data_IF_864822625324
#
_entry.id   IF_864822625324
#
_cell.length_a   1.000
_cell.length_b   1.000
_cell.length_c   1.000
_cell.angle_alpha   90.00
_cell.angle_beta   90.00
_cell.angle_gamma   90.00
#
_symmetry.space_group_name_H-M   'P 1'
#
loop_
_entity.id
_entity.type
_entity.pdbx_description
1 polymer ?
#
# COMPACT_ATOMS: atom_id res chain seq x y z
N UNK A 1 -4.60 14.19 -26.79
CA UNK A 1 -3.27 13.70 -26.48
C UNK A 1 -3.34 12.36 -25.93
N UNK A 2 -2.73 11.86 -26.94
CA UNK A 2 -2.36 10.28 -26.60
C UNK A 2 -1.59 9.75 -25.56
N UNK A 3 -1.88 9.26 -24.91
CA UNK A 3 -1.28 8.00 -23.43
C UNK A 3 -0.40 7.30 -24.56
N UNK A 4 0.78 6.79 -24.60
CA UNK A 4 1.49 5.71 -25.38
C UNK A 4 0.33 4.46 -24.78
N UNK A 5 0.38 3.61 -26.16
CA UNK A 5 -0.30 2.85 -25.73
C UNK A 5 -0.09 1.43 -24.67
N UNK A 6 1.30 1.73 -24.68
CA UNK A 6 2.15 0.89 -23.11
C UNK A 6 1.85 1.28 -22.22
N UNK A 7 1.73 2.38 -21.79
CA UNK A 7 1.31 2.99 -20.41
C UNK A 7 0.11 2.84 -19.66
N UNK A 8 -0.49 2.63 -20.80
CA UNK A 8 -2.59 2.07 -20.88
C UNK A 8 -2.47 0.53 -20.48
N UNK A 9 -1.65 -0.21 -20.79
CA UNK A 9 -1.04 -1.90 -20.33
C UNK A 9 -0.57 -1.87 -18.92
N UNK A 10 0.18 -1.43 -18.60
CA UNK A 10 0.97 -1.44 -17.69
C UNK A 10 0.02 -0.78 -16.30
N UNK A 11 -0.57 0.23 -16.73
CA UNK A 11 -2.18 0.48 -15.77
C UNK A 11 -3.56 -0.47 -15.90
N UNK A 12 -3.64 -0.61 -16.99
CA UNK A 12 -4.39 -2.14 -16.81
C UNK A 12 -4.04 -3.33 -16.59
N UNK A 13 -2.70 -4.02 -16.12
CA UNK A 13 -2.49 -4.95 -15.61
C UNK A 13 -2.27 -4.83 -14.56
N UNK A 14 -2.26 -3.41 -13.75
CA UNK A 14 -2.07 -3.36 -12.45
C UNK A 14 -3.54 -3.02 -12.05
N UNK A 15 -4.01 -2.40 -12.69
CA UNK A 15 -5.60 -2.54 -12.66
C UNK A 15 -6.82 -3.84 -12.28
N UNK A 16 -6.08 -4.47 -13.65
CA UNK A 16 -6.89 -5.80 -13.80
C UNK A 16 -6.31 -6.69 -12.38
N UNK A 17 -5.32 -6.48 -12.09
CA UNK A 17 -4.48 -7.56 -10.84
C UNK A 17 -5.27 -6.93 -9.43
N UNK A 18 -5.54 -5.98 -9.57
CA UNK A 18 -6.18 -5.26 -8.34
C UNK A 18 -7.89 -5.67 -8.65
N UNK A 19 -8.51 -5.53 -9.45
CA UNK A 19 -10.06 -6.19 -10.11
C UNK A 19 -10.02 -8.07 -9.55
N UNK A 20 -9.13 -8.35 -9.59
CA UNK A 20 -9.13 -9.59 -9.82
C UNK A 20 -9.02 -10.66 -8.34
N UNK A 21 -8.65 -9.89 -7.28
CA UNK A 21 -8.23 -9.90 -5.86
C UNK A 21 -6.95 -11.01 -5.83
N UNK A 22 -6.22 -11.57 -6.85
CA UNK A 22 -5.37 -12.41 -6.67
C UNK A 22 -4.45 -11.47 -5.73
N UNK A 23 -3.89 -12.79 -4.91
CA UNK A 23 -2.84 -12.20 -3.55
C UNK A 23 -1.52 -12.58 -4.47
N UNK A 24 -0.25 -11.68 -3.44
CA UNK A 24 0.34 -10.91 -3.95
C UNK A 24 1.50 -11.74 -4.56
N UNK A 25 1.98 -13.06 -4.57
CA UNK A 25 2.40 -14.56 -4.95
C UNK A 25 2.19 -14.67 -6.18
N UNK A 26 1.15 -13.69 -6.93
CA UNK A 26 0.13 -14.08 -8.46
C UNK A 26 1.01 -13.12 -9.02
N UNK A 27 0.82 -11.78 -8.41
CA UNK A 27 1.90 -10.35 -8.91
C UNK A 27 3.42 -10.51 -9.07
N UNK A 28 4.01 -11.28 -8.69
CA UNK A 28 5.91 -11.47 -8.97
C UNK A 28 5.54 -12.54 -9.44
N UNK A 29 4.45 -13.53 -9.56
CA UNK A 29 4.52 -14.70 -10.60
C UNK A 29 4.58 -14.32 -11.90
N UNK A 30 3.57 -13.40 -11.84
CA UNK A 30 3.28 -12.94 -13.35
C UNK A 30 4.60 -11.35 -13.70
N UNK A 31 5.05 -10.70 -12.99
CA UNK A 31 6.78 -9.93 -13.20
C UNK A 31 7.52 -10.96 -13.52
N UNK A 32 7.43 -12.03 -12.60
CA UNK A 32 8.45 -12.95 -13.20
C UNK A 32 8.23 -14.13 -14.32
N UNK A 33 6.98 -14.62 -14.65
CA UNK A 33 6.66 -15.07 -15.92
C UNK A 33 6.70 -13.86 -17.72
N UNK A 34 6.39 -12.32 -17.06
CA UNK A 34 6.37 -11.08 -17.84
C UNK A 34 8.28 -11.62 -18.04
N UNK A 35 8.89 -11.87 -16.89
CA UNK A 35 10.54 -11.73 -16.92
C UNK A 35 10.89 -12.71 -17.30
N UNK A 36 10.44 -13.94 -17.55
CA UNK A 36 10.83 -15.35 -17.99
C UNK A 36 9.61 -15.85 -19.70
N UNK A 37 9.14 -14.01 -20.32
CA UNK A 37 8.23 -14.81 -21.31
C UNK A 37 8.14 -13.33 -22.22
N UNK A 38 8.35 -12.44 -21.73
CA UNK A 38 8.83 -10.86 -22.15
C UNK A 38 9.50 -10.61 -22.78
N UNK A 39 9.20 -10.51 -24.57
CA UNK A 39 9.87 -9.90 -25.24
C UNK A 39 10.75 -8.60 -24.39
N UNK A 40 12.09 -8.66 -24.85
CA UNK A 40 13.11 -7.63 -24.16
C UNK A 40 12.75 -5.98 -24.29
N UNK A 41 11.07 -5.84 -24.91
CA UNK A 41 10.56 -4.36 -24.57
C UNK A 41 10.08 -3.92 -22.94
N UNK A 42 9.82 -5.20 -22.24
CA UNK A 42 9.04 -5.32 -21.17
C UNK A 42 9.84 -4.23 -20.18
N UNK A 43 11.40 -4.64 -20.15
CA UNK A 43 12.43 -4.17 -19.12
C UNK A 43 13.22 -2.69 -19.69
N UNK A 44 12.93 -2.73 -21.19
CA UNK A 44 12.58 -1.38 -21.81
C UNK A 44 12.22 -0.01 -21.87
N UNK A 45 11.34 -0.56 -20.40
CA UNK A 45 9.83 -0.05 -20.26
C UNK A 45 9.88 0.77 -18.37
N UNK A 46 10.86 0.84 -18.25
CA UNK A 46 11.80 1.04 -16.91
C UNK A 46 12.54 1.96 -17.51
N UNK A 47 13.21 2.94 -16.49
CA UNK A 47 14.71 3.82 -17.11
C UNK A 47 15.90 2.81 -16.43
N UNK A 48 15.90 1.50 -15.89
CA UNK A 48 16.07 0.93 -14.81
C UNK A 48 17.19 -0.51 -15.30
N UNK A 49 18.16 -0.48 -15.47
CA UNK A 49 19.27 -1.71 -15.20
C UNK A 49 18.19 -2.69 -14.92
N UNK A 50 18.52 -4.06 -15.76
CA UNK A 50 17.92 -5.47 -14.86
C UNK A 50 18.56 -5.80 -13.72
N UNK A 51 19.38 -5.58 -13.73
CA UNK A 51 20.68 -5.91 -12.08
C UNK A 51 19.98 -5.01 -11.29
N UNK A 52 19.50 -4.10 -11.18
CA UNK A 52 18.85 -3.47 -10.03
C UNK A 52 17.52 -3.85 -9.67
N UNK A 53 16.38 -4.11 -10.62
CA UNK A 53 15.35 -4.46 -10.79
C UNK A 53 15.37 -5.77 -9.81
N UNK A 54 16.30 -6.62 -10.33
CA UNK A 54 16.47 -7.86 -9.47
C UNK A 54 16.51 -7.88 -8.04
N UNK A 55 17.62 -7.30 -7.64
CA UNK A 55 17.71 -7.12 -6.73
C UNK A 55 16.79 -6.55 -5.62
N UNK A 56 16.08 -5.31 -6.33
CA UNK A 56 15.25 -4.73 -5.36
C UNK A 56 13.91 -5.85 -5.27
N UNK A 57 13.07 -6.62 -6.10
CA UNK A 57 12.31 -7.54 -6.08
C UNK A 57 12.82 -8.75 -5.22
N UNK A 58 13.74 -9.14 -4.84
CA UNK A 58 14.69 -10.48 -4.08
C UNK A 58 14.83 -9.64 -2.85
N UNK A 59 14.68 -8.23 -2.43
CA UNK A 59 15.29 -7.84 -0.92
C UNK A 59 13.97 -8.06 -0.51
N UNK A 60 14.16 -8.58 1.21
CA UNK A 60 13.54 -8.66 2.28
C UNK A 60 13.18 -7.85 3.43
N UNK A 61 14.65 -7.56 3.44
CA UNK A 61 14.93 -6.45 4.49
C UNK A 61 14.15 -5.06 4.61
N UNK A 62 13.96 -4.44 5.63
CA UNK A 62 12.62 -3.08 4.73
C UNK A 62 13.39 -1.90 4.90
N UNK A 63 14.39 -1.69 5.40
CA UNK A 63 15.33 -0.41 5.08
C UNK A 63 16.00 -0.70 3.76
N UNK A 64 16.62 -1.89 3.71
CA UNK A 64 17.29 -2.01 2.51
C UNK A 64 16.87 -2.28 1.39
N UNK A 65 15.44 -2.67 1.05
CA UNK A 65 14.83 -2.10 0.25
C UNK A 65 14.81 -1.25 0.10
N UNK A 66 14.11 0.03 1.04
CA UNK A 66 14.06 1.35 0.59
C UNK A 66 14.96 2.37 0.39
N UNK A 67 16.20 1.88 0.77
CA UNK A 67 17.64 2.16 -0.03
C UNK A 67 18.00 1.94 -1.45
N UNK A 68 17.53 0.89 -1.68
CA UNK A 68 17.49 0.46 -3.07
C UNK A 68 16.66 1.15 -4.31
N UNK A 69 14.86 0.99 -3.61
CA UNK A 69 13.93 2.79 -3.88
C UNK A 69 14.86 3.84 -4.43
N UNK A 70 15.52 4.23 -3.01
CA UNK A 70 16.35 5.35 -3.42
C UNK A 70 17.44 5.73 -4.66
N UNK A 71 17.59 4.63 -4.97
CA UNK A 71 18.48 4.77 -6.33
C UNK A 71 18.55 4.50 -7.18
N UNK A 72 16.85 3.74 -7.16
CA UNK A 72 16.32 3.87 -8.72
C UNK A 72 15.28 5.05 -8.21
N UNK A 73 14.95 5.88 -7.95
CA UNK A 73 14.63 7.29 -7.80
C UNK A 73 15.36 8.50 -8.56
N UNK A 74 16.70 8.25 -8.28
CA UNK A 74 17.65 8.78 -8.68
C UNK A 74 18.24 9.05 -9.82
N UNK A 75 17.98 7.38 -10.48
CA UNK A 75 17.94 6.80 -12.01
C UNK A 75 17.23 7.81 -12.52
N UNK A 76 15.92 7.96 -11.88
CA UNK A 76 15.18 8.39 -12.75
C UNK A 76 15.24 10.62 -12.58
N UNK A 77 16.59 10.63 -12.15
CA UNK A 77 16.34 12.22 -11.66
C UNK A 77 15.99 13.14 -10.48
N UNK A 78 15.56 12.01 -9.47
CA UNK A 78 14.84 12.55 -8.55
C UNK A 78 15.57 12.31 -7.08
N UNK A 79 16.37 13.05 -6.34
CA UNK A 79 17.03 13.36 -5.43
C UNK A 79 16.90 12.58 -3.88
N UNK A 80 15.61 12.75 -4.28
CA UNK A 80 14.21 12.66 -2.92
C UNK A 80 13.75 11.58 -2.96
N UNK A 81 13.09 10.49 -2.26
CA UNK A 81 11.79 9.89 -1.99
C UNK A 81 11.40 9.67 -0.48
N UNK A 82 9.85 9.59 -0.36
CA UNK A 82 8.96 10.10 0.58
C UNK A 82 8.00 8.59 0.29
N UNK A 83 8.28 7.39 1.14
CA UNK A 83 7.35 6.56 1.20
C UNK A 83 6.64 6.68 2.89
N UNK A 84 5.28 6.79 2.54
CA UNK A 84 4.04 6.59 3.94
C UNK A 84 3.15 5.52 3.72
N UNK A 85 3.03 4.61 4.30
CA UNK A 85 2.30 3.32 4.49
C UNK A 85 1.09 3.35 5.79
N UNK A 86 0.28 3.32 5.74
CA UNK A 86 -0.84 3.62 6.28
C UNK A 86 -1.58 1.71 6.18
N UNK A 87 -1.58 1.02 7.23
CA UNK A 87 -1.90 0.03 7.45
C UNK A 87 -3.32 0.12 8.69
N UNK A 88 -4.05 -0.60 7.99
CA UNK A 88 -5.72 -0.78 8.47
C UNK A 88 -6.01 -1.82 9.63
N UNK A 89 -5.97 -1.16 10.84
CA UNK A 89 -6.15 -2.53 11.73
C UNK A 89 -7.42 -2.69 12.55
N UNK A 90 -7.80 -3.98 12.44
CA UNK A 90 -9.55 -4.14 12.67
C UNK A 90 -9.64 -3.67 13.89
N UNK A 91 -10.59 -2.42 14.30
CA UNK A 91 -11.20 -2.20 15.49
C UNK A 91 -9.74 -0.58 16.24
N UNK A 92 -8.74 -0.60 15.31
CA UNK A 92 -7.76 0.14 16.39
C UNK A 92 -7.65 1.37 15.18
N UNK A 93 -6.66 2.32 15.72
CA UNK A 93 -6.30 3.51 14.90
C UNK A 93 -5.07 2.77 13.81
N UNK A 94 -5.23 3.50 12.61
CA UNK A 94 -4.18 2.93 11.39
C UNK A 94 -2.58 3.06 11.83
N UNK A 95 -2.20 2.21 11.45
CA UNK A 95 -0.69 2.27 11.91
C UNK A 95 0.18 3.04 10.48
N UNK A 96 1.13 3.88 11.43
CA UNK A 96 1.62 4.89 9.99
C UNK A 96 2.86 4.82 10.02
N UNK A 97 3.53 4.27 9.26
CA UNK A 97 5.20 4.10 8.68
C UNK A 97 5.87 4.82 7.61
N UNK A 98 6.98 5.76 8.28
CA UNK A 98 7.29 6.21 6.84
C UNK A 98 9.03 6.02 6.43
N UNK A 99 9.27 6.17 5.62
CA UNK A 99 10.66 6.08 4.99
C UNK A 99 10.88 7.05 4.74
N UNK A 100 12.03 7.82 4.40
CA UNK A 100 12.46 9.04 3.63
C UNK A 100 14.12 9.28 3.38
N UNK A 101 14.40 9.76 2.75
CA UNK A 101 15.18 10.17 2.70
C UNK A 101 15.78 11.45 2.84
N UNK A 102 14.94 11.84 2.93
CA UNK A 102 14.53 13.64 3.06
C UNK A 102 15.85 14.19 4.25
N UNK A 103 16.30 16.05 4.15
CA UNK A 103 17.37 16.02 5.10
C UNK A 103 16.52 15.58 6.25
N UNK A 104 17.69 15.34 7.38
CA UNK A 104 17.00 15.18 8.88
C UNK A 104 16.22 15.99 9.66
N UNK A 105 16.74 17.06 9.49
CA UNK A 105 16.13 18.73 9.71
C UNK A 105 14.61 18.52 9.75
N UNK A 106 14.69 18.68 8.13
CA UNK A 106 13.12 18.29 7.66
C UNK A 106 12.18 17.39 8.21
N UNK A 107 13.01 15.93 8.49
CA UNK A 107 12.09 14.71 9.06
C UNK A 107 11.51 15.18 10.43
N UNK A 108 12.57 15.55 11.09
CA UNK A 108 12.70 16.26 12.81
C UNK A 108 11.39 17.48 12.71
N UNK A 109 11.58 18.21 11.85
CA UNK A 109 10.47 19.50 11.78
C UNK A 109 8.87 18.38 11.45
N UNK A 110 9.38 17.75 10.40
CA UNK A 110 7.53 17.27 9.78
C UNK A 110 7.01 16.29 10.97
N UNK A 111 7.78 15.87 12.20
CA UNK A 111 7.05 15.19 12.77
C UNK A 111 6.79 15.81 14.16
N UNK A 112 7.36 16.79 14.28
CA UNK A 112 7.47 17.43 15.84
C UNK A 112 6.48 18.74 15.37
N UNK A 113 5.89 19.01 14.22
CA UNK A 113 4.68 19.96 13.83
C UNK A 113 4.05 19.67 12.73
N UNK A 114 3.31 18.06 13.35
CA UNK A 114 2.80 17.23 12.64
C UNK A 114 1.87 17.96 11.22
N UNK A 115 3.42 17.73 10.72
CA UNK A 115 3.21 18.19 9.05
C UNK A 115 2.70 17.78 7.92
N UNK A 116 2.06 15.66 8.27
CA UNK A 116 1.57 15.44 7.40
C UNK A 116 0.57 15.94 7.57
N UNK A 117 -0.41 16.36 8.18
CA UNK A 117 -2.18 16.90 8.29
C UNK A 117 -2.36 18.34 7.08
N UNK A 118 -0.95 19.07 7.16
CA UNK A 118 -0.71 20.19 6.68
C UNK A 118 -0.52 19.61 5.03
N UNK A 119 -0.16 18.76 4.64
CA UNK A 119 0.76 18.89 3.16
C UNK A 119 -0.72 18.71 2.67
N UNK A 120 -0.94 19.51 1.52
CA UNK A 120 -1.51 19.43 0.64
C UNK A 120 -1.41 18.05 -0.50
N UNK A 121 -0.04 17.82 -0.73
CA UNK A 121 -0.11 16.79 -1.31
C UNK A 121 -0.61 15.14 -1.31
N UNK A 122 -0.21 15.24 0.23
CA UNK A 122 -0.63 13.48 0.84
C UNK A 122 -1.70 13.98 0.98
N UNK A 123 -2.59 14.87 0.95
CA UNK A 123 -4.20 15.00 1.49
C UNK A 123 -4.95 14.72 0.14
N UNK A 124 -4.36 15.63 -0.68
CA UNK A 124 -5.35 15.29 -2.41
C UNK A 124 -5.20 13.85 -2.00
N UNK A 125 -3.76 13.20 -2.02
CA UNK A 125 -3.29 11.97 -2.83
C UNK A 125 -4.23 10.70 -1.95
N UNK A 126 -4.57 10.87 -0.49
CA UNK A 126 -5.91 10.46 -0.21
C UNK A 126 -6.85 10.01 -0.90
N UNK A 127 -7.21 10.76 -1.68
CA UNK A 127 -9.12 10.64 -2.35
C UNK A 127 -8.01 10.27 -3.96
N UNK A 128 -6.94 9.58 -3.81
CA UNK A 128 -6.40 9.95 -5.50
C UNK A 128 -5.48 8.80 -5.98
N UNK A 129 -5.77 8.04 -6.92
CA UNK A 129 -4.50 7.61 -7.33
C UNK A 129 -3.63 7.94 -8.37
N UNK A 130 -4.19 9.22 -9.31
CA UNK A 130 -3.55 10.29 -10.42
C UNK A 130 -2.01 10.65 -9.34
N UNK A 131 -1.02 11.16 -9.91
CA UNK A 131 0.16 12.02 -9.50
C UNK A 131 -0.62 12.98 -9.29
N UNK A 132 -0.08 13.81 -8.04
CA UNK A 132 -0.31 15.22 -7.64
C UNK A 132 0.75 15.79 -7.96
N UNK A 133 0.77 16.77 -8.94
CA UNK A 133 1.99 17.65 -9.13
C UNK A 133 2.33 18.72 -7.89
N UNK A 134 3.56 19.00 -7.49
CA UNK A 134 3.94 19.53 -6.68
C UNK A 134 3.90 21.27 -7.52
N UNK A 135 2.37 22.24 -7.14
CA UNK A 135 2.63 23.13 -7.85
C UNK A 135 2.32 23.97 -6.94
N UNK A 136 2.60 25.48 -6.99
CA UNK A 136 2.54 27.03 -5.92
C UNK A 136 0.45 26.93 -5.81
N UNK A 137 0.04 26.35 -6.76
CA UNK A 137 -1.70 26.81 -7.01
C UNK A 137 -1.98 25.32 -5.90
N UNK A 138 -1.30 24.19 -6.00
CA UNK A 138 -1.15 23.14 -5.26
C UNK A 138 -1.61 23.56 -3.30
N UNK A 139 -0.38 24.67 -3.15
CA UNK A 139 0.54 25.01 -1.46
C UNK A 139 -0.57 26.08 -1.82
N UNK A 140 -1.26 26.72 -1.90
CA UNK A 140 -1.53 28.14 -1.95
C UNK A 140 -2.10 28.51 -0.48
N UNK A 141 -2.69 27.89 0.38
CA UNK A 141 -3.12 27.74 1.65
C UNK A 141 -2.36 27.14 2.57
N UNK A 142 -1.19 26.69 2.05
CA UNK A 142 -0.08 26.22 2.84
C UNK A 142 1.30 26.49 2.72
N UNK A 143 1.81 28.25 2.20
CA UNK A 143 2.61 28.97 1.66
C UNK A 143 3.44 28.59 2.80
N UNK A 144 3.46 28.49 4.59
CA UNK A 144 4.52 28.71 5.06
C UNK A 144 5.34 26.98 5.17
N UNK A 145 4.37 25.88 4.62
CA UNK A 145 4.37 24.34 4.31
C UNK A 145 5.95 25.04 3.55
N UNK A 146 5.02 25.11 2.25
CA UNK A 146 5.66 25.23 0.76
C UNK A 146 7.32 26.22 1.23
N UNK A 147 6.84 26.93 1.36
CA UNK A 147 8.11 27.56 1.76
C UNK A 147 9.51 26.71 2.39
N UNK A 148 9.11 26.52 3.94
CA UNK A 148 9.54 25.42 4.42
C UNK A 148 10.19 24.04 3.81
N UNK A 149 9.69 23.77 3.14
CA UNK A 149 9.75 22.37 2.14
C UNK A 149 10.91 22.64 1.02
N UNK A 150 10.59 24.00 0.61
CA UNK A 150 11.25 24.28 -0.67
C UNK A 150 12.96 24.38 0.12
N UNK A 151 13.10 25.12 1.07
CA UNK A 151 14.48 25.74 1.88
C UNK A 151 15.16 24.25 1.91
N UNK A 152 14.60 22.91 2.17
CA UNK A 152 15.00 21.55 2.39
C UNK A 152 15.42 21.07 0.84
N UNK A 153 15.15 22.02 -0.29
CA UNK A 153 15.26 20.87 -1.40
C UNK A 153 14.39 20.15 -2.03
N UNK A 154 12.88 20.21 -1.10
CA UNK A 154 11.77 19.39 -1.85
C UNK A 154 10.73 20.39 -2.45
N UNK A 155 11.06 21.19 -3.69
CA UNK A 155 11.07 22.07 -4.52
C UNK A 155 9.61 21.27 -5.64
N UNK A 156 10.85 20.22 -6.57
CA UNK A 156 10.28 19.73 -7.94
C UNK A 156 9.61 18.72 -7.53
N UNK A 157 8.48 18.16 -7.66
CA UNK A 157 8.01 16.78 -7.26
C UNK A 157 6.85 16.42 -6.85
N UNK A 158 6.45 15.31 -7.10
CA UNK A 158 5.35 15.09 -7.10
C UNK A 158 4.34 13.28 -5.93
N UNK A 159 3.54 13.23 -5.58
CA UNK A 159 2.74 12.38 -4.81
C UNK A 159 1.81 11.39 -5.54
N UNK A 160 2.22 9.89 -5.41
CA UNK A 160 1.00 9.32 -6.04
C UNK A 160 0.91 8.02 -4.85
N UNK A 161 -0.60 8.03 -4.72
CA UNK A 161 -1.10 6.70 -3.99
C UNK A 161 -1.40 5.52 -4.88
N UNK A 162 -1.35 4.35 -3.38
CA UNK A 162 -1.77 3.10 -3.81
C UNK A 162 -2.85 2.92 -2.88
N UNK A 163 -3.61 2.22 -3.29
CA UNK A 163 -4.48 1.70 -1.93
C UNK A 163 -4.90 -0.11 -2.30
N UNK A 164 -4.84 -0.71 -1.64
CA UNK A 164 -5.28 -2.22 -1.58
C UNK A 164 -6.44 -2.23 -1.41
N UNK A 165 -7.32 -3.82 -1.14
CA UNK A 165 -8.40 -4.23 -0.88
C UNK A 165 -8.50 -4.54 0.32
N UNK A 166 -7.51 -4.35 0.93
CA UNK A 166 -7.64 -4.33 2.39
C UNK A 166 -7.56 -2.63 3.11
N UNK A 167 -7.96 -1.85 2.43
CA UNK A 167 -8.02 -0.10 2.56
C UNK A 167 -7.06 0.26 2.75
N UNK A 168 -5.73 -0.68 2.89
CA UNK A 168 -4.47 -0.16 3.37
C UNK A 168 -4.06 1.07 2.26
N UNK A 169 -3.39 1.86 2.61
CA UNK A 169 -2.69 2.41 1.27
C UNK A 169 -1.49 3.18 2.04
N UNK A 170 -0.50 3.45 0.94
CA UNK A 170 0.94 4.20 0.60
C UNK A 170 0.84 5.06 -0.82
N UNK A 171 1.47 5.85 -0.05
CA UNK A 171 1.52 7.28 -0.62
C UNK A 171 3.54 7.02 -0.78
N UNK A 172 3.45 7.89 -2.53
CA UNK A 172 4.81 7.55 -2.80
C UNK A 172 5.21 9.12 -3.28
N UNK A 173 6.41 9.73 -2.50
CA UNK A 173 6.50 10.59 -3.07
C UNK A 173 8.25 11.27 -3.74
N UNK A 174 7.98 11.56 -5.23
CA UNK A 174 9.17 12.49 -5.15
C UNK A 174 9.93 13.57 -6.02
N UNK A 175 11.21 13.96 -5.21
CA UNK A 175 11.38 15.31 -5.42
C UNK A 175 13.09 15.81 -5.09
N UNK A 176 13.23 17.08 -6.04
CA UNK A 176 14.60 17.47 -6.45
C UNK A 176 14.46 18.62 -6.50
N UNK A 177 15.57 19.71 -5.89
CA UNK A 177 15.83 20.99 -5.68
C UNK A 177 15.80 21.79 -6.71
N UNK A 178 15.68 21.21 -8.14
CA UNK A 178 16.26 21.87 -9.23
C UNK A 178 15.78 21.66 -10.62
N UNK A 179 15.30 22.11 -11.58
CA UNK A 179 14.64 21.46 -12.72
C UNK A 179 13.08 21.66 -12.57
N UNK A 180 12.53 22.64 -12.67
CA UNK A 180 10.47 22.05 -13.27
C UNK A 180 10.45 20.65 -13.79
N UNK A 181 9.57 20.01 -13.43
CA UNK A 181 8.86 18.68 -13.66
C UNK A 181 7.53 19.30 -14.49
N UNK A 182 7.64 18.98 -16.01
CA UNK A 182 5.64 19.56 -16.60
C UNK A 182 5.40 18.06 -16.29
N UNK A 183 4.03 18.19 -16.85
CA UNK A 183 3.39 16.96 -17.47
C UNK A 183 3.77 16.10 -18.54
N UNK A 184 4.44 16.07 -19.17
CA UNK A 184 5.20 15.40 -19.84
C UNK A 184 6.63 14.14 -19.16
N UNK A 185 7.20 15.11 -18.48
CA UNK A 185 7.85 14.56 -17.72
C UNK A 185 7.65 13.42 -16.99
N UNK A 186 6.50 14.48 -15.99
CA UNK A 186 5.75 13.48 -14.95
C UNK A 186 5.02 12.48 -15.49
N UNK A 187 4.33 12.34 -16.63
CA UNK A 187 3.58 10.98 -17.39
C UNK A 187 5.21 9.81 -17.49
N UNK A 188 5.85 10.34 -18.30
CA UNK A 188 6.67 9.25 -18.86
C UNK A 188 7.70 8.85 -17.60
N UNK A 189 7.67 9.39 -16.33
CA UNK A 189 8.31 8.93 -14.97
C UNK A 189 6.87 8.17 -14.03
N UNK A 190 5.72 8.74 -14.20
CA UNK A 190 5.12 8.20 -12.79
C UNK A 190 4.57 6.52 -13.08
N UNK A 191 4.55 5.92 -14.32
CA UNK A 191 4.59 4.52 -14.07
C UNK A 191 5.65 3.88 -13.57
N UNK A 192 7.02 4.54 -13.64
CA UNK A 192 8.23 3.68 -13.35
C UNK A 192 7.82 4.08 -11.62
N UNK A 193 7.37 5.13 -11.41
CA UNK A 193 7.31 5.55 -9.82
C UNK A 193 5.99 5.03 -8.93
N UNK A 194 5.29 4.81 -9.89
CA UNK A 194 4.30 3.83 -9.41
C UNK A 194 4.46 2.04 -8.84
N UNK A 195 5.18 1.51 -9.80
CA UNK A 195 5.88 0.43 -9.61
C UNK A 195 6.73 0.27 -8.62
N UNK A 196 7.17 1.34 -8.12
CA UNK A 196 7.82 1.63 -7.28
C UNK A 196 7.41 1.43 -5.96
N UNK A 197 6.15 2.25 -6.11
CA UNK A 197 5.31 2.17 -5.06
C UNK A 197 4.47 0.61 -4.92
N UNK A 198 4.04 0.19 -5.33
CA UNK A 198 3.33 -1.60 -5.37
C UNK A 198 4.35 -2.05 -4.72
N UNK A 199 5.70 -2.58 -5.68
CA UNK A 199 6.30 -3.01 -4.70
C UNK A 199 6.60 -2.85 -3.04
N UNK A 200 7.16 -1.23 -2.95
CA UNK A 200 7.30 -0.78 -1.67
C UNK A 200 6.23 -1.74 -0.41
N UNK A 201 4.92 -0.96 -1.31
CA UNK A 201 3.09 -1.46 -0.48
C UNK A 201 3.79 -2.50 -0.03
N UNK A 202 3.59 -3.88 -1.11
CA UNK A 202 3.60 -5.32 -0.61
C UNK A 202 4.55 -5.90 -0.10
N UNK A 203 5.90 -5.28 -0.26
CA UNK A 203 6.43 -6.30 0.57
C UNK A 203 6.50 -5.21 2.16
N UNK A 204 6.63 -3.80 1.84
CA UNK A 204 6.55 -3.48 3.46
C UNK A 204 5.79 -3.75 4.38
N UNK A 205 4.00 -3.53 3.66
CA UNK A 205 2.88 -3.75 3.89
C UNK A 205 2.87 -5.20 4.62
N UNK A 206 3.15 -6.42 3.75
CA UNK A 206 3.31 -7.88 4.44
C UNK A 206 4.27 -7.76 5.55
N UNK A 207 5.47 -6.93 5.93
CA UNK A 207 6.31 -7.42 6.98
C UNK A 207 5.46 -6.20 8.31
N UNK A 208 5.39 -5.03 7.87
CA UNK A 208 4.86 -4.48 9.12
C UNK A 208 2.73 -5.17 9.16
N UNK A 209 2.37 -5.81 8.76
CA UNK A 209 1.18 -6.23 8.94
C UNK A 209 1.82 -7.62 9.59
N UNK A 210 2.76 -8.19 9.38
CA UNK A 210 3.05 -9.14 9.90
C UNK A 210 3.69 -9.23 11.42
N UNK A 211 3.99 -7.72 11.40
CA UNK A 211 4.72 -7.77 13.02
C UNK A 211 3.50 -6.92 14.12
N UNK A 212 2.72 -6.53 13.27
CA UNK A 212 1.03 -5.89 13.87
C UNK A 212 0.54 -7.22 14.13
N UNK A 213 0.24 -8.39 13.80
CA UNK A 213 0.03 -9.35 13.83
C UNK A 213 0.29 -10.47 13.83
N UNK A 214 0.39 -11.33 14.96
CA UNK A 214 1.36 -12.48 15.21
C UNK A 214 0.44 -13.14 14.34
N UNK A 215 1.07 -14.29 14.15
CA UNK A 215 0.76 -15.67 12.81
C UNK A 215 -0.98 -15.83 13.66
N UNK A 216 -1.47 -15.57 12.08
CA UNK A 216 -3.08 -16.01 12.97
C UNK A 216 -3.46 -17.30 12.65
N UNK A 217 -3.80 -17.11 14.24
CA UNK A 217 -4.81 -18.42 14.98
C UNK A 217 -5.39 -19.35 13.56
N UNK A 218 -5.22 -20.49 13.07
CA UNK A 218 -5.97 -21.46 12.02
C UNK A 218 -7.19 -21.54 13.01
N UNK A 219 -8.23 -20.85 11.82
CA UNK A 219 -9.55 -21.21 12.05
C UNK A 219 -9.58 -22.62 11.29
N UNK A 220 -10.59 -23.17 11.78
CA UNK A 220 -11.04 -24.59 11.65
C UNK A 220 -11.78 -24.00 10.90
N UNK A 221 -12.82 -25.45 9.72
CA UNK A 221 -13.34 -24.95 8.91
C UNK A 221 -14.65 -25.01 9.54
N UNK A 222 -15.20 -25.86 10.58
CA UNK A 222 -16.37 -25.94 11.54
C UNK A 222 -16.47 -24.37 11.75
N UNK A 223 -15.53 -23.83 12.36
CA UNK A 223 -15.72 -22.60 13.02
C UNK A 223 -16.27 -21.39 12.32
N UNK A 224 -15.35 -21.73 10.64
CA UNK A 224 -15.65 -20.67 9.61
C UNK A 224 -17.12 -20.41 9.55
N UNK A 225 -17.63 -21.82 9.40
CA UNK A 225 -19.19 -22.37 8.42
C UNK A 225 -20.35 -21.48 9.56
N UNK A 226 -19.58 -21.99 10.86
CA UNK A 226 -20.32 -21.31 12.23
C UNK A 226 -20.60 -19.53 11.79
N UNK A 227 -19.01 -18.95 11.92
CA UNK A 227 -19.15 -17.62 12.02
C UNK A 227 -19.54 -17.19 10.64
N UNK A 228 -19.83 -17.78 9.26
CA UNK A 228 -20.52 -17.40 8.12
C UNK A 228 -22.46 -17.05 8.43
N UNK A 229 -23.18 -18.02 9.10
CA UNK A 229 -24.02 -18.44 9.22
C UNK A 229 -24.70 -17.44 10.10
N UNK A 230 -23.71 -16.96 11.35
CA UNK A 230 -24.08 -15.91 12.19
C UNK A 230 -23.76 -14.81 11.58
N UNK A 231 -22.74 -14.43 10.69
CA UNK A 231 -22.67 -13.16 10.14
C UNK A 231 -23.86 -12.65 9.17
N UNK A 232 -24.71 -13.72 8.11
CA UNK A 232 -25.21 -13.62 8.00
C UNK A 232 -26.89 -13.39 9.12
N UNK A 233 -26.32 -13.37 10.09
CA UNK A 233 -27.60 -12.32 11.02
C UNK A 233 -28.44 -14.01 12.24
N UNK A 234 -27.84 -15.23 11.48
CA UNK A 234 -28.48 -16.45 11.90
C UNK A 234 -28.43 -16.51 13.75
N UNK A 235 -29.50 -16.87 14.50
CA UNK A 235 -29.04 -17.46 15.58
C UNK A 235 -28.59 -18.82 16.06
N UNK A 236 -28.14 -18.80 17.34
CA UNK A 236 -27.16 -19.98 17.43
C UNK A 236 -27.86 -21.52 17.30
N UNK A 237 -29.77 -21.05 17.43
CA UNK A 237 -30.51 -22.23 17.39
C UNK A 237 -30.60 -22.41 15.88
N UNK A 238 -30.82 -21.58 14.92
CA UNK A 238 -30.39 -21.49 13.37
C UNK A 238 -29.76 -22.14 12.85
N UNK A 239 -28.45 -21.70 12.95
CA UNK A 239 -26.91 -22.16 12.74
C UNK A 239 -26.91 -24.07 13.28
N UNK A 240 -27.21 -24.00 14.66
CA UNK A 240 -26.94 -25.58 15.16
C UNK A 240 -28.41 -26.44 13.97
N UNK A 241 -29.51 -25.95 13.38
CA UNK A 241 -30.20 -26.46 12.73
C UNK A 241 -29.89 -26.30 11.27
N UNK A 242 -29.22 -25.72 10.62
CA UNK A 242 -28.69 -26.14 9.39
C UNK A 242 -27.16 -26.18 9.42
N UNK A 243 -26.64 -26.51 10.21
CA UNK A 243 -24.91 -27.46 10.65
C UNK A 243 -25.14 -28.73 11.02
N UNK A 244 -26.31 -28.83 11.17
CA UNK A 244 -26.49 -30.72 12.31
C UNK A 244 -25.76 -30.30 13.25
N UNK A 245 -25.58 -29.26 14.28
CA UNK A 245 -25.05 -29.59 15.75
C UNK A 245 -26.36 -28.73 16.81
N UNK A 246 -25.22 -29.47 17.88
CA UNK A 246 -26.54 -28.37 19.41
C UNK A 246 -26.02 -27.27 19.11
N UNK A 247 -26.66 -26.54 19.69
CA UNK A 247 -26.76 -24.87 20.37
C UNK A 247 -25.61 -24.72 20.80
N UNK A 248 -25.45 -25.76 21.80
CA UNK A 248 -23.80 -25.03 22.84
C UNK A 248 -22.86 -25.90 22.32
N UNK A 249 -22.93 -26.97 21.02
CA UNK A 249 -21.79 -26.99 19.88
C UNK A 249 -21.56 -25.52 19.02
N UNK A 250 -22.32 -25.34 18.67
CA UNK A 250 -22.35 -23.97 17.91
C UNK A 250 -21.69 -22.60 18.60
N UNK A 251 -22.10 -22.55 20.35
CA UNK A 251 -21.84 -21.32 21.19
C UNK A 251 -19.93 -21.62 21.62
N UNK A 252 -19.83 -23.05 21.51
CA UNK A 252 -18.16 -23.42 21.64
C UNK A 252 -17.46 -22.72 20.80
N UNK A 253 -17.75 -23.44 19.12
CA UNK A 253 -17.25 -22.84 18.37
C UNK A 253 -16.90 -21.13 17.80
N UNK A 254 -18.28 -20.12 18.77
CA UNK A 254 -18.30 -19.03 18.35
C UNK A 254 -17.02 -18.40 19.78
N UNK A 255 -17.30 -18.92 21.17
CA UNK A 255 -16.40 -19.30 21.99
C UNK A 255 -14.47 -18.85 21.43
N UNK A 256 -14.63 -20.05 20.71
CA UNK A 256 -13.13 -20.10 19.87
C UNK A 256 -12.71 -19.59 19.29
N UNK A 257 -13.68 -18.81 18.53
CA UNK A 257 -13.33 -17.79 17.55
C UNK A 257 -13.21 -16.00 18.07
N UNK A 258 -14.12 -16.02 18.90
CA UNK A 258 -13.65 -14.86 19.69
C UNK A 258 -12.20 -14.88 20.40
N UNK A 259 -11.85 -16.31 21.49
CA UNK A 259 -10.72 -16.00 22.07
C UNK A 259 -9.58 -16.25 20.60
N UNK A 260 -9.00 -16.57 19.95
CA UNK A 260 -8.84 -16.88 18.54
C UNK A 260 -8.53 -15.42 17.86
N UNK A 261 -9.59 -14.98 18.05
CA UNK A 261 -9.48 -13.08 17.01
C UNK A 261 -9.42 -12.21 18.26
N UNK A 262 -9.18 -12.48 19.48
CA UNK A 262 -8.79 -11.32 20.17
C UNK A 262 -9.98 -10.43 20.49
N UNK A 263 -11.38 -10.86 20.09
CA UNK A 263 -12.49 -10.04 19.60
C UNK A 263 -13.43 -9.92 21.42
N UNK A 264 -13.38 -8.57 21.43
CA UNK A 264 -14.51 -8.50 22.48
C UNK A 264 -16.14 -9.58 22.92
N UNK A 265 -16.40 -9.72 21.43
CA UNK A 265 -17.46 -10.11 21.78
C UNK A 265 -17.76 -11.02 20.12
N UNK A 266 -18.93 -11.64 19.99
CA UNK A 266 -19.21 -11.98 18.61
C UNK A 266 -18.99 -11.35 17.28
N UNK A 267 -19.20 -9.67 17.40
CA UNK A 267 -19.88 -8.69 16.52
C UNK A 267 -18.58 -8.56 15.95
N UNK A 268 -17.58 -8.55 17.53
CA UNK A 268 -15.73 -7.71 17.28
C UNK A 268 -14.99 -8.94 16.41
N UNK A 269 -15.86 -10.09 16.38
CA UNK A 269 -14.76 -11.41 15.92
C UNK A 269 -15.15 -11.52 14.42
N UNK A 270 -16.76 -11.14 13.99
CA UNK A 270 -17.37 -11.27 12.55
C UNK A 270 -17.03 -10.17 11.81
N UNK A 271 -16.53 -8.87 12.77
CA UNK A 271 -15.87 -7.31 11.54
C UNK A 271 -14.40 -7.67 11.61
N UNK A 272 -14.06 -8.47 12.72
CA UNK A 272 -11.55 -9.54 11.97
C UNK A 272 -12.06 -9.94 11.24
N UNK A 273 -12.86 -10.92 11.18
CA UNK A 273 -12.77 -12.55 10.20
C UNK A 273 -13.61 -11.59 8.65
N UNK A 274 -14.29 -11.07 8.80
CA UNK A 274 -14.47 -10.26 6.93
C UNK A 274 -13.67 -8.91 6.72
N UNK A 275 -12.98 -8.33 7.71
CA UNK A 275 -11.59 -7.23 7.12
C UNK A 275 -10.43 -8.64 6.93
N UNK A 276 -10.43 -9.73 7.50
CA UNK A 276 -9.44 -10.33 7.17
C UNK A 276 -9.63 -11.40 5.59
N UNK A 277 -10.70 -11.40 5.02
CA UNK A 277 -11.36 -11.83 4.28
C UNK A 277 -11.68 -13.41 4.77
N UNK A 278 -12.07 -14.15 5.90
CA UNK A 278 -11.74 -15.38 6.12
C UNK A 278 -13.61 -15.93 5.81
N UNK A 279 -14.20 -15.00 5.71
CA UNK A 279 -15.46 -14.73 5.34
C UNK A 279 -16.38 -13.87 4.79
#
# INVERSE_FOLDING_TARGET
MIVPNSQKILFAITKKSQQDGRSFPTIIRVLKRIGSCAPEGVFQMLHWKPEYLHAFVSERSPQKLFDIAVHLAQDLDMDYLGLNIRIQIATQTPRLYLYSNYPSEWIERYQRDDFYKQDPAANLSHSSTMPVLWTDDLYKEAPQFRETACQHGLRHGWTQSLHDQQHNESQISVARPNGHIDMLELYDKAGSVQWLCHTLHAVLGEHHLNALCPPQPKMSERELEVLKWSAAGKTAADVASILSLSQSTVNFHIRSVITKTNAANKAGAIAIAALRGWI
#
